data_IF_581125842889
#
_entry.id   IF_581125842889
#
_cell.length_a   1.000
_cell.length_b   1.000
_cell.length_c   1.000
_cell.angle_alpha   90.00
_cell.angle_beta   90.00
_cell.angle_gamma   90.00
#
_symmetry.space_group_name_H-M   'P 1'
#
loop_
_entity.id
_entity.type
_entity.pdbx_description
1 polymer ?
#
# COMPACT_ATOMS: atom_id res chain seq x y z
N UNK A 1 -3.03 -7.52 -2.83
CA UNK A 1 -2.69 -7.00 -4.17
C UNK A 1 -2.15 -5.93 -4.28
N UNK A 2 -1.39 -5.73 -5.42
CA UNK A 2 -0.76 -4.34 -5.07
C UNK A 2 -1.44 -2.77 -4.90
N UNK A 3 -1.11 -2.11 -4.39
CA UNK A 3 -1.69 -0.44 -4.30
C UNK A 3 -2.05 0.18 -5.04
N UNK A 4 -3.20 0.69 -5.14
CA UNK A 4 -3.76 1.54 -6.80
C UNK A 4 -2.78 2.36 -6.84
N UNK A 5 -1.79 2.90 -8.12
CA UNK A 5 -1.21 3.70 -8.74
C UNK A 5 -1.67 5.43 -8.26
N UNK A 6 -2.81 5.50 -8.13
CA UNK A 6 -3.32 6.76 -7.99
C UNK A 6 -4.39 6.87 -7.14
N UNK A 7 -4.63 7.49 -6.39
CA UNK A 7 -6.09 7.65 -5.56
C UNK A 7 -7.11 8.14 -6.31
N UNK A 8 -7.95 7.19 -5.80
CA UNK A 8 -9.37 6.98 -6.48
C UNK A 8 -10.61 8.20 -6.56
N UNK A 9 -10.34 9.25 -5.51
CA UNK A 9 -10.65 10.67 -5.01
C UNK A 9 -9.92 11.56 -5.74
N UNK A 10 -8.88 11.53 -5.47
CA UNK A 10 -8.02 13.02 -5.73
C UNK A 10 -7.29 12.57 -7.10
N UNK A 11 -6.79 11.25 -7.47
CA UNK A 11 -6.38 10.82 -8.96
C UNK A 11 -4.42 11.51 -8.42
N UNK A 12 -4.27 11.55 -7.28
CA UNK A 12 -2.77 11.96 -6.75
C UNK A 12 -1.68 10.93 -7.05
N UNK A 13 -0.62 10.50 -7.61
CA UNK A 13 0.06 9.41 -7.60
C UNK A 13 0.38 9.19 -6.22
N UNK A 14 0.14 7.91 -5.82
CA UNK A 14 0.89 7.58 -4.65
C UNK A 14 1.25 6.33 -4.58
N UNK A 15 1.13 5.15 -5.42
CA UNK A 15 1.89 4.04 -5.21
C UNK A 15 3.59 4.06 -4.99
N UNK A 16 4.36 4.87 -5.49
CA UNK A 16 5.34 4.78 -5.43
C UNK A 16 5.68 5.64 -4.00
N UNK A 17 5.23 5.65 -3.01
CA UNK A 17 5.57 6.27 -1.46
C UNK A 17 5.12 5.08 -0.51
N UNK A 18 4.37 3.76 -1.55
CA UNK A 18 3.74 2.74 -0.42
C UNK A 18 4.99 1.71 0.53
N UNK A 19 6.13 1.62 -0.38
CA UNK A 19 7.30 0.66 0.14
C UNK A 19 7.57 1.63 1.22
N UNK A 20 8.14 2.99 1.08
CA UNK A 20 8.52 3.77 2.66
C UNK A 20 7.77 3.81 3.75
N UNK A 21 6.27 3.91 3.50
CA UNK A 21 4.84 3.67 4.59
C UNK A 21 5.39 2.29 5.26
N UNK A 22 5.24 1.02 4.40
CA UNK A 22 5.26 -0.09 5.28
C UNK A 22 6.34 -0.45 5.63
N UNK A 23 7.95 -0.04 5.15
CA UNK A 23 9.10 -0.17 6.21
C UNK A 23 9.21 0.83 7.62
N UNK A 24 8.31 2.23 7.27
CA UNK A 24 8.16 2.46 8.39
C UNK A 24 7.39 1.78 9.58
N UNK A 25 6.45 1.54 8.96
CA UNK A 25 5.44 0.87 10.18
C UNK A 25 5.94 -0.24 10.81
N UNK A 26 6.60 -1.35 9.97
CA UNK A 26 7.51 -2.54 10.26
C UNK A 26 8.15 -1.96 11.50
N UNK A 27 9.08 -1.06 11.18
CA UNK A 27 9.60 -0.38 12.25
C UNK A 27 9.08 0.22 13.52
N UNK A 28 8.29 -0.13 13.40
CA UNK A 28 7.48 0.45 14.87
C UNK A 28 6.67 2.38 14.81
N UNK A 29 7.11 2.41 13.66
CA UNK A 29 6.31 4.13 13.23
C UNK A 29 4.66 4.15 13.49
N UNK A 30 3.87 5.56 13.87
CA UNK A 30 2.99 5.76 14.01
C UNK A 30 2.39 5.91 12.66
N UNK A 31 1.42 5.54 11.85
CA UNK A 31 0.45 5.46 11.00
C UNK A 31 0.15 7.18 10.36
N UNK A 32 0.35 7.70 11.28
CA UNK A 32 -0.49 9.26 11.05
C UNK A 32 1.15 10.12 10.52
N UNK A 33 1.90 9.76 11.96
CA UNK A 33 3.26 10.41 11.78
C UNK A 33 3.96 10.39 9.98
N UNK A 34 4.24 8.97 9.98
CA UNK A 34 4.38 8.04 8.65
C UNK A 34 3.78 9.33 6.88
N UNK A 35 1.96 8.95 7.44
CA UNK A 35 1.39 10.09 6.26
C UNK A 35 2.01 11.29 6.01
N UNK A 36 2.44 11.95 7.46
CA UNK A 36 2.99 13.53 7.32
C UNK A 36 3.83 13.73 6.97
N UNK A 37 4.73 12.43 7.00
CA UNK A 37 6.59 12.71 6.54
C UNK A 37 6.49 12.78 5.09
N UNK A 38 5.68 11.36 4.48
CA UNK A 38 5.58 11.21 3.21
C UNK A 38 4.39 12.79 2.71
N UNK A 39 4.19 13.10 2.94
CA UNK A 39 3.55 14.58 2.73
C UNK A 39 2.33 14.16 1.79
N UNK A 40 1.99 13.56 2.47
CA UNK A 40 0.05 13.11 1.97
C UNK A 40 -1.10 13.84 3.20
N UNK A 41 -1.16 15.10 2.86
CA UNK A 41 -2.11 15.63 3.78
C UNK A 41 -3.36 15.28 4.11
N UNK A 42 -4.03 15.18 2.12
CA UNK A 42 -5.40 14.90 1.93
C UNK A 42 -5.99 13.37 2.61
N UNK A 43 -7.37 13.39 3.37
CA UNK A 43 -7.72 12.15 3.82
C UNK A 43 -8.12 11.62 2.89
N UNK A 44 -8.50 11.07 1.68
CA UNK A 44 -8.72 10.74 0.36
C UNK A 44 -7.69 10.27 0.33
N UNK A 45 -6.56 10.38 -0.17
CA UNK A 45 -5.39 9.75 -0.70
C UNK A 45 -4.91 9.36 0.62
N UNK A 46 -4.98 9.11 1.90
CA UNK A 46 -4.62 8.38 3.13
C UNK A 46 -5.46 6.84 3.26
N UNK A 47 -6.43 7.39 2.95
CA UNK A 47 -7.57 6.06 3.08
C UNK A 47 -7.25 4.80 2.17
N UNK A 48 -6.43 5.44 0.99
CA UNK A 48 -5.79 4.86 0.50
C UNK A 48 -4.25 3.84 0.96
N UNK A 49 -3.57 4.12 1.64
CA UNK A 49 -2.99 3.25 2.38
C UNK A 49 -3.29 2.54 3.66
N UNK A 50 -4.08 3.24 4.75
CA UNK A 50 -4.92 3.04 6.12
C UNK A 50 -5.86 1.31 5.62
N UNK A 51 -6.53 1.61 4.25
CA UNK A 51 -7.29 0.45 4.47
C UNK A 51 -7.10 -0.53 3.13
N UNK A 52 -5.56 -0.24 3.04
CA UNK A 52 -4.74 -1.10 2.14
C UNK A 52 -4.46 -2.53 2.56
N UNK A 53 -5.24 -3.80 2.65
CA UNK A 53 -4.24 -5.13 2.59
C UNK A 53 -3.92 -5.72 1.66
N UNK A 54 -2.14 -6.29 1.34
CA UNK A 54 -1.63 -6.53 0.46
C UNK A 54 -1.58 -8.57 0.58
N UNK A 55 -3.02 -8.64 0.01
CA UNK A 55 -2.79 -9.98 -0.77
C UNK A 55 -2.20 -10.80 -1.81
N UNK A 56 -1.20 -10.19 -2.40
CA UNK A 56 -0.66 -10.47 -3.34
C UNK A 56 0.40 -12.18 -3.33
N UNK A 57 1.01 -11.83 -2.27
CA UNK A 57 1.82 -12.94 -1.35
C UNK A 57 0.76 -14.06 -1.34
N UNK A 58 -0.27 -14.20 -0.82
CA UNK A 58 -1.41 -14.96 -0.85
C UNK A 58 -1.80 -15.65 -2.14
N UNK A 59 -2.04 -14.62 -2.83
CA UNK A 59 -2.81 -15.09 -4.13
C UNK A 59 -1.66 -15.49 -5.44
N UNK A 60 -0.45 -15.11 -5.24
CA UNK A 60 0.50 -15.49 -6.37
C UNK A 60 0.53 -16.90 -6.20
N UNK A 61 0.93 -17.95 -5.64
CA UNK A 61 1.04 -19.34 -5.14
C UNK A 61 0.07 -19.92 -6.20
N UNK A 62 -1.14 -19.61 -6.80
CA UNK A 62 -2.55 -20.03 -7.08
C UNK A 62 -2.34 -19.60 -8.69
N UNK A 63 -1.29 -19.05 -9.20
CA UNK A 63 -1.28 -18.38 -10.93
C UNK A 63 -0.55 -19.58 -11.56
N UNK A 64 0.18 -20.17 -10.54
CA UNK A 64 1.67 -21.21 -12.19
C UNK A 64 0.14 -22.78 -12.05
N UNK A 65 0.57 -23.05 -12.71
CA UNK A 65 -0.07 -23.97 -13.55
C UNK A 65 0.00 -25.34 -12.57
N UNK A 66 -1.06 -25.74 -11.95
CA UNK A 66 -0.65 -26.83 -10.93
C UNK A 66 -0.24 -28.28 -11.47
N UNK A 67 0.86 -28.13 -11.60
CA UNK A 67 1.75 -29.32 -12.93
C UNK A 67 2.83 -29.79 -11.81
N UNK A 68 3.77 -28.95 -10.84
CA UNK A 68 5.05 -29.59 -9.83
C UNK A 68 3.95 -29.67 -8.46
N UNK A 69 3.35 -30.52 -7.92
CA UNK A 69 3.82 -30.73 -6.44
C UNK A 69 4.25 -32.01 -6.34
#
# INVERSE_FOLDING_TARGET
MLIPVRCWSCGKVIAHKYAQYKEALDNGGDTNKVLDDAGITRYCCRRMFVGHIDLLDEVAPFSVAREEL
#
